data_IF_023506737534
#
_entry.id   IF_023506737534
#
_cell.length_a   1.000
_cell.length_b   1.000
_cell.length_c   1.000
_cell.angle_alpha   90.00
_cell.angle_beta   90.00
_cell.angle_gamma   90.00
#
_symmetry.space_group_name_H-M   'P 1'
#
loop_
_entity.id
_entity.type
_entity.pdbx_description
1 polymer ?
#
# COMPACT_ATOMS: atom_id res chain seq x y z
N UNK A 1 16.05 14.15 -10.79
CA UNK A 1 17.21 14.48 -10.05
C UNK A 1 17.05 15.08 -8.91
N UNK A 2 17.21 14.79 -7.62
CA UNK A 2 16.96 15.28 -5.97
C UNK A 2 18.06 15.53 -5.72
N UNK A 3 18.44 16.63 -4.95
CA UNK A 3 19.65 16.68 -3.99
C UNK A 3 18.91 16.33 -2.74
N UNK A 4 19.91 15.50 -1.88
CA UNK A 4 19.49 15.07 -0.68
C UNK A 4 21.26 15.35 0.44
N UNK A 5 20.47 16.06 1.55
CA UNK A 5 22.07 16.09 2.62
C UNK A 5 22.07 14.73 3.25
N UNK A 6 23.59 13.83 2.89
CA UNK A 6 24.01 12.97 3.80
C UNK A 6 25.08 13.28 4.73
N UNK A 7 24.87 12.83 5.81
CA UNK A 7 26.19 12.98 6.99
C UNK A 7 27.74 12.10 6.42
N UNK A 8 28.62 12.90 6.07
CA UNK A 8 30.30 12.41 5.43
C UNK A 8 30.51 10.79 5.89
N UNK A 9 30.02 10.94 7.05
CA UNK A 9 30.81 9.42 7.64
C UNK A 9 30.21 8.47 7.30
N UNK A 10 28.91 8.72 6.28
CA UNK A 10 27.93 7.51 5.78
C UNK A 10 28.76 7.28 4.54
N UNK A 11 29.11 8.17 3.49
CA UNK A 11 30.01 8.58 2.18
C UNK A 11 31.25 7.57 2.28
N UNK A 12 31.91 7.97 3.83
CA UNK A 12 33.41 7.31 3.69
C UNK A 12 33.13 6.07 3.18
N UNK A 13 32.42 5.32 4.22
CA UNK A 13 31.95 3.95 4.23
C UNK A 13 31.26 3.41 3.36
N UNK A 14 30.68 4.52 2.11
CA UNK A 14 30.61 3.64 0.99
C UNK A 14 31.16 3.58 0.04
N UNK A 15 31.97 4.70 0.25
CA UNK A 15 33.56 5.07 -0.87
C UNK A 15 34.38 3.71 -0.51
N UNK A 16 34.24 3.17 0.62
CA UNK A 16 34.89 1.79 0.21
C UNK A 16 34.32 0.80 0.16
N UNK A 17 33.05 0.54 -0.28
CA UNK A 17 32.09 -0.31 -0.19
C UNK A 17 32.21 -0.19 -1.80
N UNK A 18 32.56 0.45 -2.26
CA UNK A 18 32.29 0.86 -4.16
C UNK A 18 31.71 1.79 -4.74
N UNK A 19 30.70 1.54 -5.82
CA UNK A 19 30.21 2.63 -5.31
C UNK A 19 28.83 3.23 -5.17
N UNK A 20 29.36 4.80 -4.61
CA UNK A 20 28.20 5.41 -3.39
C UNK A 20 26.89 5.46 -4.32
N UNK A 21 27.02 5.69 -5.15
CA UNK A 21 25.59 6.36 -6.04
C UNK A 21 24.95 4.80 -6.09
N UNK A 22 25.09 3.15 -5.99
CA UNK A 22 24.80 2.30 -6.22
C UNK A 22 24.30 2.17 -5.17
N UNK A 23 25.02 2.41 -4.27
CA UNK A 23 24.68 2.06 -2.53
C UNK A 23 23.92 2.99 -1.84
N UNK A 24 23.90 4.08 -2.27
CA UNK A 24 22.58 5.01 -1.46
C UNK A 24 21.25 4.38 -2.09
N UNK A 25 21.48 4.29 -3.71
CA UNK A 25 19.81 4.09 -4.51
C UNK A 25 19.51 2.63 -4.43
N UNK A 26 20.15 2.14 -4.11
CA UNK A 26 19.82 0.31 -3.27
C UNK A 26 19.44 0.40 -1.89
N UNK A 27 20.08 1.54 -1.11
CA UNK A 27 19.68 1.60 0.47
C UNK A 27 18.31 2.28 0.80
N UNK A 28 18.02 3.31 -0.37
CA UNK A 28 16.52 4.11 -0.73
C UNK A 28 15.53 2.67 -0.90
N UNK A 29 16.15 2.10 -2.33
CA UNK A 29 15.18 1.16 -3.13
C UNK A 29 14.36 0.08 -1.49
N UNK A 30 15.62 -0.30 -1.40
CA UNK A 30 15.38 -1.41 0.08
C UNK A 30 14.21 -0.68 1.16
N UNK A 31 14.54 0.50 1.81
CA UNK A 31 13.60 1.05 2.89
C UNK A 31 12.29 1.76 1.78
N UNK A 32 12.07 2.10 0.86
CA UNK A 32 10.96 2.72 0.05
C UNK A 32 10.37 1.14 -0.31
N UNK A 33 10.31 -0.29 -0.51
CA UNK A 33 10.30 -1.64 -0.99
C UNK A 33 9.62 -2.14 0.80
N UNK A 34 9.90 -1.46 1.69
CA UNK A 34 9.87 -2.04 3.28
C UNK A 34 8.52 -1.09 3.80
N UNK A 35 8.86 0.14 3.26
CA UNK A 35 7.79 1.20 4.11
C UNK A 35 6.28 0.87 2.96
N UNK A 36 6.75 1.04 1.65
CA UNK A 36 5.81 0.43 1.05
C UNK A 36 4.47 -0.99 1.08
N UNK A 37 5.38 -1.80 1.43
CA UNK A 37 5.30 -3.18 2.23
C UNK A 37 4.29 -3.40 3.42
N UNK A 38 4.50 -2.42 4.73
CA UNK A 38 4.13 -2.35 5.65
C UNK A 38 2.93 -1.45 5.61
N UNK A 39 2.98 -0.35 4.63
CA UNK A 39 1.88 0.29 4.50
C UNK A 39 0.04 -0.67 3.83
N UNK A 40 0.95 -1.57 3.14
CA UNK A 40 -0.18 -2.54 2.13
C UNK A 40 -0.67 -3.47 3.47
N UNK A 41 0.04 -3.90 4.13
CA UNK A 41 0.04 -4.56 5.17
C UNK A 41 -0.83 -4.39 6.16
N UNK A 42 -0.93 -2.68 6.75
CA UNK A 42 -1.69 -1.75 7.43
C UNK A 42 -3.37 -2.01 6.75
N UNK A 43 -3.13 -1.89 4.96
CA UNK A 43 -4.84 -1.42 4.35
C UNK A 43 -5.13 -2.74 4.55
N UNK A 44 -4.50 -3.90 4.06
CA UNK A 44 -5.39 -5.00 4.14
C UNK A 44 -5.53 -5.52 5.69
N UNK A 45 -5.07 -5.38 7.00
CA UNK A 45 -5.60 -4.90 8.39
C UNK A 45 -7.42 -4.52 8.49
N UNK A 46 -7.02 -3.14 7.77
CA UNK A 46 -7.80 -2.32 7.85
C UNK A 46 -9.71 -3.31 7.39
N UNK A 47 -8.96 -2.83 6.01
CA UNK A 47 -10.24 -3.84 4.97
C UNK A 47 -10.45 -5.11 5.33
N UNK A 48 -9.87 -5.95 6.16
CA UNK A 48 -9.88 -7.41 7.12
C UNK A 48 -10.94 -7.08 8.17
N UNK A 49 -10.76 -5.47 8.88
CA UNK A 49 -11.87 -5.18 9.98
C UNK A 49 -13.00 -5.13 9.30
N UNK A 50 -13.25 -4.49 8.14
CA UNK A 50 -14.25 -3.74 7.66
C UNK A 50 -15.44 -5.08 7.00
N UNK A 51 -14.49 -6.10 6.63
CA UNK A 51 -14.92 -7.81 6.44
C UNK A 51 -15.56 -8.39 7.51
N UNK A 52 -14.90 -8.64 8.68
CA UNK A 52 -15.25 -8.62 9.73
C UNK A 52 -16.30 -8.26 10.26
N UNK A 53 -16.62 -7.17 10.41
CA UNK A 53 -17.71 -6.26 10.58
C UNK A 53 -18.77 -6.57 9.96
N UNK A 54 -18.77 -6.50 8.91
CA UNK A 54 -20.46 -6.74 7.89
C UNK A 54 -20.25 -8.44 7.10
N UNK A 55 -18.99 -9.37 8.09
CA UNK A 55 -19.51 -10.70 7.16
C UNK A 55 -19.52 -11.13 5.84
N UNK A 56 -19.01 -10.08 5.21
CA UNK A 56 -19.15 -9.89 3.52
C UNK A 56 -17.51 -9.15 2.93
N UNK A 57 -17.64 -9.12 1.68
CA UNK A 57 -16.56 -8.63 0.92
C UNK A 57 -17.33 -7.25 0.94
N UNK A 58 -16.57 -6.36 0.33
CA UNK A 58 -16.75 -4.83 -0.36
C UNK A 58 -18.20 -5.43 -1.24
N UNK A 59 -17.58 -5.75 -2.47
CA UNK A 59 -18.46 -6.14 -3.99
C UNK A 59 -19.72 -6.41 -3.15
N UNK A 60 -19.99 -7.27 -2.52
CA UNK A 60 -21.09 -8.31 -1.75
C UNK A 60 -21.92 -6.71 -0.92
N UNK A 61 -20.71 -6.41 -0.38
CA UNK A 61 -21.28 -5.39 0.65
C UNK A 61 -22.38 -4.12 0.03
N UNK A 62 -21.38 -3.55 -0.96
CA UNK A 62 -21.78 -2.93 -1.16
C UNK A 62 -23.03 -2.78 -2.64
N UNK A 63 -23.17 -4.25 -3.38
CA UNK A 63 -24.42 -4.73 -3.65
C UNK A 63 -25.36 -4.80 -2.81
N UNK A 64 -25.76 -5.45 -1.73
CA UNK A 64 -27.02 -5.41 -0.92
C UNK A 64 -27.22 -4.18 -0.46
N UNK A 65 -26.48 -2.98 0.09
CA UNK A 65 -26.94 -1.86 0.16
C UNK A 65 -27.84 -0.89 -1.00
N UNK A 66 -27.00 -1.49 -2.09
CA UNK A 66 -27.75 -0.79 -3.55
C UNK A 66 -29.22 -1.44 -3.47
N UNK A 67 -29.32 -2.86 -3.36
CA UNK A 67 -30.41 -3.84 -4.17
C UNK A 67 -31.36 -4.02 -3.23
N UNK A 68 -30.78 -4.42 -1.70
CA UNK A 68 -31.67 -5.16 -0.43
C UNK A 68 -32.18 -4.14 0.50
N UNK A 69 -33.44 -3.50 0.11
CA UNK A 69 -34.07 -2.40 1.73
C UNK A 69 -34.26 -3.21 2.67
N UNK A 70 -34.32 -4.46 2.57
CA UNK A 70 -34.38 -5.51 3.97
C UNK A 70 -32.90 -5.72 5.22
N UNK A 71 -31.82 -5.72 4.00
CA UNK A 71 -30.70 -5.53 4.55
C UNK A 71 -30.51 -4.62 4.82
N UNK A 72 -30.91 -2.92 3.87
CA UNK A 72 -30.40 -2.00 4.47
C UNK A 72 -31.25 -1.41 5.86
N UNK A 73 -32.77 -2.03 6.17
CA UNK A 73 -33.09 -1.86 7.17
C UNK A 73 -32.70 -2.56 8.79
N UNK A 74 -32.30 -3.69 8.33
CA UNK A 74 -31.26 -4.48 9.38
C UNK A 74 -30.19 -3.34 9.93
N UNK A 75 -29.36 -3.13 8.83
CA UNK A 75 -28.08 -2.09 9.23
C UNK A 75 -28.39 -1.27 10.01
N UNK A 76 -29.91 -0.44 9.71
CA UNK A 76 -29.99 0.51 10.69
C UNK A 76 -30.77 0.16 11.80
N UNK A 77 -31.50 -1.01 12.19
CA UNK A 77 -31.51 -1.66 13.60
C UNK A 77 -30.64 -1.84 14.19
N UNK A 78 -29.65 -1.77 14.09
CA UNK A 78 -28.14 -2.55 14.72
C UNK A 78 -26.95 -0.89 15.10
N UNK A 79 -26.72 -0.93 16.05
CA UNK A 79 -26.17 0.58 16.71
C UNK A 79 -25.09 -0.31 16.36
N UNK A 80 -24.21 -0.92 16.00
CA UNK A 80 -22.84 -1.29 15.43
C UNK A 80 -22.64 -1.00 14.29
N UNK A 81 -23.65 -1.09 12.85
CA UNK A 81 -23.62 -1.31 11.80
C UNK A 81 -24.72 0.19 11.08
N UNK A 82 -24.89 1.02 12.14
CA UNK A 82 -25.82 2.14 11.83
C UNK A 82 -25.10 3.03 10.65
N UNK A 83 -23.76 3.27 11.38
CA UNK A 83 -22.82 3.98 10.45
C UNK A 83 -22.26 3.43 8.90
N UNK A 84 -23.22 2.75 8.70
CA UNK A 84 -22.84 1.44 7.45
C UNK A 84 -22.23 2.45 6.07
N UNK A 85 -23.03 3.79 5.76
CA UNK A 85 -22.76 4.45 4.76
C UNK A 85 -21.25 4.89 5.10
N UNK A 86 -20.81 5.56 5.52
CA UNK A 86 -20.02 6.12 6.49
C UNK A 86 -18.65 5.18 6.39
N UNK A 87 -18.81 4.15 6.95
CA UNK A 87 -17.76 2.81 6.61
C UNK A 87 -18.07 2.87 5.21
N UNK A 88 -19.06 2.52 4.17
CA UNK A 88 -18.91 2.15 2.63
C UNK A 88 -17.93 3.01 1.92
N UNK A 89 -18.18 4.15 2.31
CA UNK A 89 -16.89 5.46 2.00
C UNK A 89 -15.40 4.98 2.21
N UNK A 90 -14.91 5.25 3.98
CA UNK A 90 -14.30 4.48 4.34
C UNK A 90 -13.55 3.12 3.94
N UNK A 91 -14.34 2.73 3.58
CA UNK A 91 -13.75 0.90 3.06
C UNK A 91 -13.45 1.02 1.58
N UNK A 92 -14.41 1.60 0.89
CA UNK A 92 -13.80 2.13 -0.53
C UNK A 92 -12.55 3.19 -0.53
N UNK A 93 -12.42 3.57 0.05
CA UNK A 93 -11.02 4.87 0.33
C UNK A 93 -10.01 3.64 0.35
N UNK A 94 -10.10 2.75 1.25
CA UNK A 94 -9.16 1.90 2.14
C UNK A 94 -8.94 1.26 0.43
N UNK A 95 -9.86 0.54 -0.19
CA UNK A 95 -9.35 -0.34 -1.40
C UNK A 95 -8.58 0.53 -2.25
N UNK A 96 -9.06 1.66 -2.82
CA UNK A 96 -8.40 2.28 -3.76
C UNK A 96 -6.55 2.71 -3.08
N UNK A 97 -6.81 3.27 -1.46
CA UNK A 97 -5.52 3.32 -1.18
C UNK A 97 -4.44 2.32 -1.35
N UNK A 98 -5.17 1.30 -1.13
CA UNK A 98 -4.47 -0.29 -1.47
C UNK A 98 -3.69 -0.38 -2.69
N UNK A 99 -5.05 -0.22 -3.57
CA UNK A 99 -4.85 -0.33 -5.43
C UNK A 99 -3.34 0.28 -5.56
N UNK A 100 -3.42 1.61 -4.91
CA UNK A 100 -2.40 2.46 -5.48
C UNK A 100 -1.05 2.68 -4.97
N UNK A 101 -1.27 1.78 -3.37
CA UNK A 101 0.25 1.27 -2.79
C UNK A 101 0.59 0.06 -4.08
N UNK A 102 -0.07 -0.77 -3.82
CA UNK A 102 0.34 -2.21 -4.89
C UNK A 102 0.56 -1.44 -6.25
N UNK A 103 0.23 -0.79 -7.04
CA UNK A 103 1.00 -0.48 -8.02
C UNK A 103 2.43 0.52 -8.20
N UNK A 104 2.61 1.00 -7.15
CA UNK A 104 3.59 1.76 -6.93
C UNK A 104 4.57 0.92 -6.26
N UNK A 105 4.65 -0.31 -5.74
CA UNK A 105 5.33 -1.48 -5.52
C UNK A 105 5.61 -2.49 -6.57
N UNK A 106 4.81 -2.50 -7.58
CA UNK A 106 5.20 -3.13 -8.89
C UNK A 106 5.47 -1.81 -9.63
N UNK A 107 5.77 -1.14 -9.45
CA UNK A 107 6.61 0.16 -10.44
C UNK A 107 7.92 -0.01 -9.78
N UNK A 108 8.24 0.23 -8.79
CA UNK A 108 9.64 0.27 -7.88
C UNK A 108 10.69 -1.41 -8.32
N UNK A 109 9.62 -2.39 -8.32
CA UNK A 109 10.28 -3.82 -8.35
C UNK A 109 10.46 -4.06 -9.91
N UNK A 110 9.54 -3.54 -10.77
CA UNK A 110 9.97 -3.59 -12.19
C UNK A 110 10.50 -2.50 -12.92
N UNK A 111 11.30 -1.38 -12.33
CA UNK A 111 12.32 -0.63 -12.44
C UNK A 111 13.91 -1.15 -11.91
N UNK A 112 13.76 -1.97 -11.12
CA UNK A 112 14.96 -2.69 -10.13
C UNK A 112 14.77 -3.84 -11.36
N UNK A 113 13.86 -4.91 -11.99
CA UNK A 113 13.78 -5.64 -12.89
C UNK A 113 15.09 -5.66 -14.40
N UNK A 114 14.89 -4.30 -14.92
CA UNK A 114 14.60 -3.33 -15.81
C UNK A 114 16.59 -3.08 -15.92
N UNK A 115 17.19 -2.18 -14.84
CA UNK A 115 18.64 -2.01 -14.36
C UNK A 115 19.15 -3.36 -13.92
N UNK A 116 18.63 -4.13 -13.94
CA UNK A 116 19.60 -5.88 -13.40
C UNK A 116 19.93 -6.36 -14.82
N UNK A 117 19.25 -6.44 -15.41
CA UNK A 117 18.94 -6.62 -17.01
C UNK A 117 20.13 -5.77 -17.68
N UNK A 118 20.41 -4.49 -17.76
CA UNK A 118 21.02 -3.40 -18.34
C UNK A 118 22.70 -3.60 -18.16
N UNK A 119 23.14 -3.94 -16.69
CA UNK A 119 24.12 -4.47 -15.84
C UNK A 119 25.19 -5.34 -16.59
N UNK A 120 23.88 -6.70 -16.84
CA UNK A 120 24.60 -7.76 -17.30
C UNK A 120 25.17 -8.07 -18.93
N UNK A 121 24.54 -7.07 -19.73
CA UNK A 121 24.95 -6.50 -21.09
C UNK A 121 26.42 -5.69 -21.52
N UNK A 122 26.37 -5.48 -20.60
CA UNK A 122 28.03 -4.71 -20.95
C UNK A 122 29.24 -5.40 -20.47
#
# INVERSE_FOLDING_TARGET
MATVQVRSSYISVLERLGDVQTGVEEAIRRYTVEEVQRRIAELRARIRKWEEKYGCDYETFALRTATDEKYVARLNSEPETQQWEADLFSWEYDLQELREWEQQLQSILSASLSDAKASLTR
#
